data_IF_764172689726
#
_entry.id   IF_764172689726
#
_cell.length_a   1.000
_cell.length_b   1.000
_cell.length_c   1.000
_cell.angle_alpha   90.00
_cell.angle_beta   90.00
_cell.angle_gamma   90.00
#
_symmetry.space_group_name_H-M   'P 1'
#
loop_
_entity.id
_entity.type
_entity.pdbx_description
1 polymer ?
#
# COMPACT_ATOMS: atom_id res chain seq x y z
N UNK A 1 -7.11 -6.66 11.87
CA UNK A 1 -6.01 -5.67 10.96
C UNK A 1 -4.49 -6.14 11.40
N UNK A 2 -3.66 -6.60 10.91
CA UNK A 2 -2.66 -7.08 11.35
C UNK A 2 -1.95 -6.09 10.69
N UNK A 3 -0.32 -6.01 11.56
CA UNK A 3 0.53 -4.85 10.97
C UNK A 3 2.00 -5.44 11.30
N UNK A 4 2.88 -5.03 10.16
CA UNK A 4 3.72 -5.62 9.95
C UNK A 4 4.65 -4.43 9.63
N UNK A 5 5.73 -4.62 10.26
CA UNK A 5 6.75 -3.42 10.73
C UNK A 5 8.27 -3.93 10.34
N UNK A 6 9.27 -2.93 9.61
CA UNK A 6 10.50 -3.43 9.14
C UNK A 6 10.80 -4.67 8.32
N UNK A 7 11.00 -5.56 9.02
CA UNK A 7 11.41 -6.53 8.27
C UNK A 7 10.56 -8.11 8.23
N UNK A 8 10.83 -8.96 7.33
CA UNK A 8 10.07 -10.48 7.68
C UNK A 8 11.18 -11.05 8.82
N UNK A 9 10.54 -11.66 9.66
CA UNK A 9 11.33 -12.29 10.59
C UNK A 9 11.86 -14.13 10.42
N UNK A 10 11.22 -14.10 8.79
CA UNK A 10 10.98 -15.58 8.49
C UNK A 10 12.79 -15.29 7.47
N UNK A 11 13.56 -16.17 7.77
CA UNK A 11 14.59 -16.78 6.97
C UNK A 11 14.19 -17.29 5.84
N UNK A 12 14.27 -16.62 4.32
CA UNK A 12 14.20 -16.98 2.89
C UNK A 12 15.13 -18.73 2.87
N UNK A 13 14.99 -18.99 2.17
CA UNK A 13 15.59 -19.57 1.19
C UNK A 13 16.03 -20.38 0.28
N UNK A 14 17.14 -19.70 -0.56
CA UNK A 14 17.63 -20.06 -1.89
C UNK A 14 18.35 -20.98 -2.18
N UNK A 15 17.47 -22.47 -2.85
CA UNK A 15 18.25 -23.56 -2.90
C UNK A 15 19.31 -23.70 -4.54
N UNK A 16 19.90 -22.60 -4.91
CA UNK A 16 20.33 -22.30 -6.24
C UNK A 16 21.53 -21.51 -6.01
N UNK A 17 22.53 -21.97 -6.60
CA UNK A 17 23.63 -21.31 -6.98
C UNK A 17 23.57 -20.28 -8.15
N UNK A 18 23.78 -18.87 -8.30
CA UNK A 18 24.37 -17.99 -9.05
C UNK A 18 25.59 -18.46 -9.50
N UNK A 19 26.22 -18.13 -10.83
CA UNK A 19 27.19 -18.28 -11.27
C UNK A 19 27.52 -16.73 -11.70
N UNK A 20 28.75 -16.07 -11.30
CA UNK A 20 29.81 -14.73 -12.01
C UNK A 20 29.71 -15.06 -13.31
N UNK A 21 30.23 -15.92 -13.97
CA UNK A 21 30.89 -16.17 -15.04
C UNK A 21 30.03 -16.43 -16.03
N UNK A 22 28.35 -17.18 -15.44
CA UNK A 22 27.73 -16.87 -16.89
C UNK A 22 27.12 -15.76 -17.16
N UNK A 23 26.16 -16.18 -17.95
CA UNK A 23 25.24 -15.29 -19.01
C UNK A 23 24.44 -14.80 -17.75
N UNK A 24 23.70 -13.19 -18.06
CA UNK A 24 22.47 -13.31 -17.48
C UNK A 24 21.30 -13.46 -17.57
N UNK A 25 21.02 -14.35 -18.20
CA UNK A 25 19.66 -15.09 -18.80
C UNK A 25 19.84 -16.51 -18.08
N UNK A 26 21.24 -16.99 -18.02
CA UNK A 26 21.34 -18.21 -17.77
C UNK A 26 20.79 -18.11 -16.11
N UNK A 27 21.00 -17.31 -15.54
CA UNK A 27 21.20 -16.93 -14.33
C UNK A 27 19.43 -16.62 -14.11
N UNK A 28 19.11 -15.57 -14.64
CA UNK A 28 17.68 -15.27 -14.60
C UNK A 28 16.81 -16.90 -14.66
N UNK A 29 16.82 -16.79 -15.81
CA UNK A 29 16.34 -18.23 -16.08
C UNK A 29 16.02 -19.30 -14.91
N UNK A 30 17.37 -19.48 -13.81
CA UNK A 30 17.12 -20.38 -12.39
C UNK A 30 16.63 -19.78 -11.48
N UNK A 31 16.54 -18.17 -11.57
CA UNK A 31 15.80 -17.64 -10.71
C UNK A 31 14.40 -17.72 -10.55
N UNK A 32 13.58 -17.68 -11.97
CA UNK A 32 12.32 -17.48 -12.75
C UNK A 32 12.05 -19.02 -12.56
N UNK A 33 12.35 -19.94 -12.68
CA UNK A 33 12.31 -21.53 -12.67
C UNK A 33 11.88 -21.80 -11.28
N UNK A 34 12.80 -20.69 -10.17
CA UNK A 34 12.31 -21.13 -8.42
C UNK A 34 11.03 -20.82 -7.99
N UNK A 35 11.22 -19.25 -8.51
CA UNK A 35 9.91 -18.64 -8.48
C UNK A 35 8.52 -19.14 -8.54
N UNK A 36 8.74 -19.88 -10.03
CA UNK A 36 7.27 -20.56 -10.56
C UNK A 36 7.45 -21.71 -9.73
N UNK A 37 8.11 -22.07 -9.44
CA UNK A 37 7.40 -24.02 -8.32
C UNK A 37 7.57 -23.68 -7.23
N UNK A 38 8.29 -22.56 -6.78
CA UNK A 38 7.56 -22.10 -5.18
C UNK A 38 6.19 -21.41 -4.90
N UNK A 39 5.75 -21.19 -6.06
CA UNK A 39 3.94 -20.70 -6.09
C UNK A 39 3.41 -21.88 -6.17
N UNK A 40 3.71 -22.93 -7.18
CA UNK A 40 3.11 -23.67 -7.56
C UNK A 40 2.86 -24.67 -6.02
N UNK A 41 3.71 -24.64 -5.61
CA UNK A 41 4.08 -25.36 -4.45
C UNK A 41 2.89 -24.93 -3.09
N UNK A 42 2.64 -23.79 -3.03
CA UNK A 42 1.98 -23.29 -2.30
C UNK A 42 -0.12 -23.72 -2.46
N UNK A 43 -0.14 -24.05 -3.79
CA UNK A 43 -1.62 -24.90 -4.05
C UNK A 43 -1.62 -26.09 -3.52
N UNK A 44 -2.99 -25.78 -2.45
CA UNK A 44 -3.57 -26.90 -1.94
C UNK A 44 -2.76 -26.79 -0.20
N UNK A 45 -2.09 -26.14 0.19
CA UNK A 45 -1.73 -25.47 1.37
C UNK A 45 -2.40 -24.23 2.20
N UNK A 46 -2.09 -23.98 3.08
CA UNK A 46 -2.75 -23.49 4.25
C UNK A 46 -1.91 -21.66 4.04
N UNK A 47 -2.77 -20.65 3.86
CA UNK A 47 -2.31 -19.52 3.61
C UNK A 47 -1.67 -19.03 4.59
N UNK A 48 -0.08 -18.51 4.29
CA UNK A 48 0.54 -17.97 5.37
C UNK A 48 0.53 -16.62 5.54
N UNK A 49 -0.63 -16.51 6.54
CA UNK A 49 -0.83 -14.69 6.86
C UNK A 49 0.42 -13.50 7.14
N UNK A 50 1.46 -14.28 7.51
CA UNK A 50 2.75 -13.79 8.12
C UNK A 50 3.64 -12.91 6.83
N UNK A 51 3.24 -13.87 5.60
CA UNK A 51 3.83 -13.35 4.52
C UNK A 51 4.02 -12.09 4.30
N UNK A 52 5.26 -11.82 3.34
CA UNK A 52 5.57 -10.17 2.93
C UNK A 52 5.72 -10.35 1.59
N UNK A 53 4.85 -9.61 1.08
CA UNK A 53 5.01 -9.13 -0.59
C UNK A 53 6.51 -8.56 -1.22
N UNK A 54 6.28 -7.81 -0.02
CA UNK A 54 7.79 -6.90 -0.44
C UNK A 54 9.00 -7.10 0.34
N UNK A 55 10.31 -6.03 -0.10
CA UNK A 55 11.26 -6.61 1.41
C UNK A 55 11.53 -5.68 1.76
N UNK A 56 12.18 -6.13 2.99
CA UNK A 56 12.30 -4.79 3.98
C UNK A 56 12.98 -3.62 3.54
N UNK A 57 13.54 -4.02 2.35
CA UNK A 57 14.93 -2.84 2.00
C UNK A 57 13.85 -1.33 0.86
N UNK A 58 12.57 -2.25 0.97
CA UNK A 58 11.96 -1.17 -0.04
C UNK A 58 11.16 -0.25 0.73
N UNK A 59 11.34 1.15 -0.40
CA UNK A 59 10.82 2.53 0.29
C UNK A 59 9.69 2.84 -0.24
N UNK A 60 8.69 1.85 0.47
CA UNK A 60 7.20 2.00 0.34
C UNK A 60 6.28 1.32 1.41
N UNK A 61 5.14 1.16 1.45
CA UNK A 61 3.90 0.83 2.11
C UNK A 61 2.90 0.01 1.53
N UNK A 62 2.35 -1.04 2.26
CA UNK A 62 1.41 -1.52 1.33
C UNK A 62 0.15 -2.09 2.10
N UNK A 63 -1.07 -2.35 2.18
CA UNK A 63 -2.10 -2.98 2.74
C UNK A 63 -2.62 -4.11 1.41
N UNK A 64 -2.54 -4.93 2.07
CA UNK A 64 -3.01 -6.86 1.97
C UNK A 64 -4.78 -6.64 1.77
N UNK A 65 -5.57 -6.67 0.85
CA UNK A 65 -6.77 -7.51 1.64
C UNK A 65 -7.13 -8.77 2.67
N UNK A 66 -6.30 -9.61 1.39
CA UNK A 66 -7.23 -10.51 1.51
C UNK A 66 -5.99 -11.31 3.12
N UNK A 67 -4.94 -10.54 3.83
CA UNK A 67 -4.42 -10.78 4.58
C UNK A 67 -5.17 -9.56 5.75
N UNK A 68 -6.06 -8.94 5.64
CA UNK A 68 -6.11 -8.02 5.87
C UNK A 68 -5.22 -6.99 7.02
N UNK A 69 -3.90 -6.49 6.01
CA UNK A 69 -3.17 -6.23 6.61
C UNK A 69 -1.98 -5.01 6.40
N UNK A 70 -1.45 -4.05 7.15
CA UNK A 70 -0.83 -3.10 6.89
C UNK A 70 0.77 -3.41 6.75
N UNK A 71 1.32 -3.30 6.00
CA UNK A 71 3.14 -3.38 6.15
C UNK A 71 3.66 -2.29 5.98
N UNK A 72 4.74 -2.06 7.10
CA UNK A 72 5.80 -0.97 6.72
C UNK A 72 7.05 -1.43 6.45
N UNK A 73 8.04 -1.89 5.30
CA UNK A 73 9.19 -2.16 5.21
C UNK A 73 10.34 -1.30 5.95
N UNK A 74 11.31 -1.50 6.56
CA UNK A 74 12.51 -0.75 7.20
C UNK A 74 12.78 0.55 6.14
N UNK A 75 12.85 0.02 5.05
CA UNK A 75 13.09 1.31 3.67
C UNK A 75 12.44 2.79 3.88
N UNK A 76 10.93 2.73 4.26
CA UNK A 76 10.38 3.85 4.25
C UNK A 76 10.41 4.37 6.03
N UNK A 77 11.13 3.83 7.06
CA UNK A 77 11.27 4.37 8.41
C UNK A 77 12.84 4.85 8.32
N UNK A 78 12.81 6.04 7.81
CA UNK A 78 13.57 6.93 7.60
C UNK A 78 13.50 8.18 7.00
N UNK A 79 14.61 8.67 7.00
CA UNK A 79 14.51 10.23 6.84
C UNK A 79 14.45 10.78 5.08
N UNK A 80 13.49 11.37 4.31
CA UNK A 80 12.48 12.49 5.33
C UNK A 80 11.12 11.84 6.36
N UNK A 81 10.90 11.08 5.94
CA UNK A 81 9.12 10.14 5.95
C UNK A 81 9.43 9.85 7.63
N UNK A 82 10.30 9.45 8.53
CA UNK A 82 10.31 9.23 9.87
C UNK A 82 11.74 9.50 10.53
N UNK A 83 12.00 10.23 11.41
CA UNK A 83 13.01 9.95 12.47
C UNK A 83 12.74 10.48 13.64
N UNK A 84 13.73 10.17 14.74
CA UNK A 84 13.06 9.99 16.19
C UNK A 84 13.53 11.65 16.79
N UNK A 85 14.38 12.18 15.86
CA UNK A 85 14.68 14.05 16.35
C UNK A 85 14.16 14.62 15.55
N UNK A 86 12.88 14.50 14.47
CA UNK A 86 11.86 15.17 13.64
C UNK A 86 10.59 15.38 15.02
N UNK A 87 10.43 17.03 14.58
CA UNK A 87 9.38 17.49 15.51
C UNK A 87 8.26 16.48 15.14
N UNK A 88 7.44 16.08 16.17
CA UNK A 88 6.24 14.96 16.07
C UNK A 88 5.36 15.32 14.90
N UNK A 89 4.78 16.47 14.86
CA UNK A 89 3.88 16.88 13.21
C UNK A 89 4.59 16.60 12.09
N UNK A 90 5.73 16.65 12.00
CA UNK A 90 6.84 15.95 10.48
C UNK A 90 6.63 14.51 10.66
N UNK A 91 6.56 13.24 11.81
CA UNK A 91 6.67 12.38 11.46
C UNK A 91 5.10 11.75 11.56
N UNK A 92 4.10 12.50 12.34
CA UNK A 92 2.61 12.13 12.03
C UNK A 92 2.43 12.80 10.34
N UNK A 93 2.54 13.64 9.82
CA UNK A 93 2.47 14.67 8.61
C UNK A 93 3.17 13.00 7.42
N UNK A 94 3.97 12.61 7.55
CA UNK A 94 4.43 11.72 6.44
C UNK A 94 4.27 10.15 7.45
N UNK A 95 5.14 9.50 8.03
CA UNK A 95 5.06 7.98 8.15
C UNK A 95 2.81 7.73 9.07
N UNK A 96 2.79 9.10 9.86
CA UNK A 96 1.22 8.95 10.21
C UNK A 96 0.38 8.80 9.25
N UNK A 97 0.64 9.86 7.78
CA UNK A 97 -0.33 9.85 6.81
C UNK A 97 0.04 8.13 6.25
N UNK A 98 0.89 8.10 6.12
CA UNK A 98 1.78 6.53 5.29
C UNK A 98 0.66 5.52 6.17
N UNK A 99 0.89 5.14 7.54
CA UNK A 99 0.14 4.57 7.65
C UNK A 99 -1.53 4.94 7.76
N UNK A 100 -2.01 5.97 8.26
CA UNK A 100 -3.79 6.35 7.84
C UNK A 100 -4.05 5.70 6.53
N UNK A 101 -3.08 6.07 5.12
CA UNK A 101 -3.10 6.00 4.04
C UNK A 101 -3.92 4.18 3.81
N UNK A 102 -2.56 3.17 4.43
CA UNK A 102 -2.39 1.86 4.09
C UNK A 102 -4.15 1.47 5.12
N UNK A 103 -4.49 2.16 6.06
CA UNK A 103 -5.37 1.76 6.89
C UNK A 103 -6.84 2.17 6.31
N UNK A 104 -6.79 3.20 5.31
CA UNK A 104 -7.95 3.34 4.40
C UNK A 104 -8.38 2.62 3.32
N UNK A 105 -7.20 1.70 3.07
CA UNK A 105 -7.07 1.28 1.67
C UNK A 105 -8.18 -0.45 1.87
N UNK A 106 -8.25 -1.12 3.40
CA UNK A 106 -9.72 -1.88 3.96
C UNK A 106 -10.59 -1.09 3.54
N UNK A 107 -10.97 0.34 3.69
CA UNK A 107 -12.22 0.28 2.96
C UNK A 107 -12.16 1.52 1.95
N UNK A 108 -11.39 1.37 1.34
CA UNK A 108 -11.83 2.26 -0.14
C UNK A 108 -12.53 1.47 -1.31
N UNK A 109 -12.51 1.80 -2.47
CA UNK A 109 -14.08 1.57 -3.36
C UNK A 109 -13.55 -0.19 -3.37
N UNK A 110 -11.79 -0.62 -3.28
CA UNK A 110 -11.95 -1.98 -3.78
C UNK A 110 -11.87 -2.64 -1.86
N UNK A 111 -11.67 -2.30 -1.24
CA UNK A 111 -11.28 -3.00 0.19
C UNK A 111 -12.63 -2.92 1.12
N UNK A 112 -13.34 -2.16 0.99
CA UNK A 112 -14.99 -2.23 1.05
C UNK A 112 -15.46 -3.98 0.95
N UNK A 113 -14.90 -4.31 -0.03
CA UNK A 113 -15.68 -5.77 -0.26
C UNK A 113 -15.21 -6.51 0.34
N UNK A 114 -14.11 -6.97 1.25
CA UNK A 114 -13.21 -7.86 1.91
C UNK A 114 -13.87 -7.66 3.30
N UNK A 115 -13.90 -8.77 3.81
CA UNK A 115 -14.23 -8.53 5.56
C UNK A 115 -13.15 -8.47 6.20
N UNK A 116 -13.14 -8.94 7.83
CA UNK A 116 -12.20 -8.91 8.50
C UNK A 116 -10.93 -9.97 8.37
N UNK A 117 -11.74 -11.02 7.87
CA UNK A 117 -10.61 -12.19 7.83
C UNK A 117 -9.66 -12.23 6.42
N UNK A 118 -10.17 -11.39 5.64
CA UNK A 118 -9.88 -11.39 3.97
C UNK A 118 -10.80 -12.05 2.90
N UNK A 119 -11.92 -12.45 3.29
CA UNK A 119 -12.61 -12.86 2.47
C UNK A 119 -13.74 -11.73 1.75
N UNK A 120 -13.86 -12.26 0.63
CA UNK A 120 -14.95 -11.49 -0.56
C UNK A 120 -16.66 -11.03 0.05
N UNK A 121 -16.50 -10.50 0.73
CA UNK A 121 -17.86 -10.47 1.25
C UNK A 121 -18.70 -9.16 1.04
N UNK A 122 -19.81 -9.07 0.87
CA UNK A 122 -20.41 -7.65 1.16
C UNK A 122 -21.08 -7.95 2.42
N UNK A 123 -20.38 -7.19 3.32
CA UNK A 123 -20.70 -6.91 4.63
C UNK A 123 -21.60 -5.20 4.91
N UNK A 124 -21.91 -4.46 4.21
CA UNK A 124 -22.96 -3.46 4.20
C UNK A 124 -24.11 -3.15 3.67
N UNK A 125 -24.96 -2.62 4.37
CA UNK A 125 -25.96 -2.18 3.85
C UNK A 125 -26.11 -1.53 2.92
N UNK A 126 -27.30 -1.72 1.97
CA UNK A 126 -27.49 -1.05 0.45
C UNK A 126 -27.63 0.28 0.97
N UNK A 127 -28.06 1.07 2.13
CA UNK A 127 -27.95 2.10 2.04
C UNK A 127 -26.66 3.20 2.49
N UNK A 128 -25.28 2.20 3.34
CA UNK A 128 -24.06 2.26 3.01
C UNK A 128 -23.31 2.97 1.79
N UNK A 129 -23.38 1.25 1.24
CA UNK A 129 -23.12 1.72 0.00
C UNK A 129 -23.36 2.45 -0.81
N UNK A 130 -24.46 2.86 -0.89
CA UNK A 130 -25.41 3.81 -1.82
C UNK A 130 -24.78 5.16 -1.52
N UNK A 131 -24.40 5.57 -0.12
CA UNK A 131 -23.63 6.92 0.18
C UNK A 131 -22.17 6.70 -0.05
N UNK A 132 -21.92 5.42 0.13
CA UNK A 132 -20.55 5.68 -0.24
C UNK A 132 -20.06 6.06 -1.75
N UNK A 133 -21.01 5.48 -2.37
CA UNK A 133 -20.73 5.68 -3.98
C UNK A 133 -20.66 6.88 -4.28
N UNK A 134 -22.01 7.91 -3.57
CA UNK A 134 -22.26 9.03 -3.61
C UNK A 134 -20.88 9.98 -3.52
N UNK A 135 -20.13 9.74 -2.48
CA UNK A 135 -19.07 10.67 -1.84
C UNK A 135 -18.03 10.44 -2.71
N UNK A 136 -17.95 9.10 -3.23
CA UNK A 136 -16.49 8.49 -3.88
C UNK A 136 -16.72 9.13 -5.36
N UNK A 137 -17.77 9.56 -5.74
CA UNK A 137 -18.43 10.37 -7.42
C UNK A 137 -17.60 11.68 -7.00
N UNK A 138 -17.41 12.44 -5.81
CA UNK A 138 -16.98 13.46 -5.56
C UNK A 138 -15.46 13.55 -5.78
N UNK A 139 -14.97 12.53 -5.10
CA UNK A 139 -13.59 12.39 -5.77
C UNK A 139 -13.00 11.84 -7.23
N UNK A 140 -13.98 11.40 -7.91
CA UNK A 140 -13.85 10.85 -9.16
C UNK A 140 -14.26 12.38 -9.68
N UNK A 141 -14.96 13.49 -9.75
CA UNK A 141 -14.80 14.65 -10.14
C UNK A 141 -14.15 15.62 -10.23
N UNK A 142 -13.73 15.46 -8.81
CA UNK A 142 -12.72 16.33 -8.68
C UNK A 142 -11.73 16.10 -9.13
N UNK A 143 -10.78 14.95 -8.78
CA UNK A 143 -9.80 14.55 -9.93
C UNK A 143 -9.77 14.59 -11.31
N UNK A 144 -10.92 14.27 -11.89
CA UNK A 144 -11.25 14.49 -13.09
C UNK A 144 -10.75 15.89 -13.77
N UNK A 145 -10.78 16.95 -12.90
CA UNK A 145 -10.34 18.39 -13.40
C UNK A 145 -9.09 18.54 -13.19
N UNK A 146 -8.25 17.68 -12.58
CA UNK A 146 -6.70 17.83 -12.79
C UNK A 146 -5.91 17.99 -14.05
N UNK A 147 -5.31 18.86 -14.03
CA UNK A 147 -4.66 19.04 -15.47
C UNK A 147 -3.09 18.52 -14.90
N UNK A 148 -2.59 17.26 -16.03
CA UNK A 148 -1.26 17.30 -16.09
C UNK A 148 -0.47 17.64 -16.48
N UNK A 149 0.74 18.46 -16.22
CA UNK A 149 1.16 19.30 -17.03
C UNK A 149 2.88 18.60 -17.57
N UNK A 150 3.36 19.12 -17.92
CA UNK A 150 5.06 19.11 -18.20
C UNK A 150 5.89 19.45 -17.12
N UNK A 151 6.64 18.70 -16.76
CA UNK A 151 7.63 19.48 -15.79
C UNK A 151 8.74 20.28 -16.58
N UNK A 152 8.66 20.29 -17.82
CA UNK A 152 10.05 21.18 -19.08
C UNK A 152 9.18 22.11 -19.50
N UNK A 153 7.97 21.99 -19.24
CA UNK A 153 6.92 23.33 -19.92
C UNK A 153 5.62 23.28 -19.35
N UNK A 154 5.75 23.81 -18.17
CA UNK A 154 4.44 24.25 -17.20
C UNK A 154 3.36 24.37 -17.76
N UNK A 155 3.34 25.76 -19.07
CA UNK A 155 2.06 25.65 -19.71
C UNK A 155 1.99 24.46 -20.63
N UNK A 156 2.40 23.48 -21.27
CA UNK A 156 1.71 22.57 -22.10
C UNK A 156 1.08 21.52 -20.42
N UNK A 157 -0.12 21.20 -21.25
CA UNK A 157 -1.01 20.25 -20.11
C UNK A 157 -0.77 18.76 -21.33
N UNK A 158 -0.66 17.97 -20.62
CA UNK A 158 -0.48 16.70 -21.49
C UNK A 158 -2.02 15.37 -21.89
N UNK A 159 -2.50 15.97 -20.56
CA UNK A 159 -3.80 15.49 -19.97
C UNK A 159 -4.79 15.46 -18.99
N UNK A 160 -5.45 15.14 -18.70
CA UNK A 160 -6.12 15.15 -17.46
C UNK A 160 -5.78 13.51 -16.59
N UNK A 161 -5.89 14.04 -15.20
CA UNK A 161 -5.92 12.41 -14.14
C UNK A 161 -7.05 11.70 -14.29
N UNK A 162 -7.71 10.61 -14.33
CA UNK A 162 -8.74 10.06 -14.52
C UNK A 162 -8.29 9.55 -13.06
N UNK A 163 -10.28 10.58 -12.16
CA UNK A 163 -10.35 10.16 -11.39
C UNK A 163 -10.87 9.19 -10.97
N UNK A 164 -11.58 8.25 -11.77
CA UNK A 164 -11.84 6.66 -11.82
C UNK A 164 -10.71 5.52 -11.77
N UNK A 165 -9.39 5.75 -12.30
CA UNK A 165 -8.87 4.91 -12.28
C UNK A 165 -7.55 5.49 -10.85
N UNK A 166 -7.60 6.33 -10.56
CA UNK A 166 -7.16 7.40 -8.88
C UNK A 166 -7.97 6.80 -7.81
N UNK A 167 -9.07 6.30 -8.04
CA UNK A 167 -10.19 6.55 -6.96
C UNK A 167 -9.99 5.89 -5.62
N UNK A 168 -8.84 4.69 -5.37
CA UNK A 168 -8.15 3.94 -4.73
C UNK A 168 -7.83 5.24 -3.78
N UNK A 169 -6.57 5.38 -4.36
CA UNK A 169 -5.32 6.18 -4.08
C UNK A 169 -6.26 7.47 -2.97
N UNK A 170 -6.87 8.15 -4.43
CA UNK A 170 -7.35 9.35 -3.48
C UNK A 170 -8.50 9.59 -2.58
N UNK A 171 -8.79 7.93 -2.39
CA UNK A 171 -10.05 7.98 -0.84
C UNK A 171 -8.90 7.75 -0.17
N UNK A 172 -7.54 7.15 0.05
CA UNK A 172 -6.80 6.47 0.74
C UNK A 172 -5.80 7.65 1.28
N UNK A 173 -5.39 8.31 0.28
CA UNK A 173 -4.67 9.80 0.86
C UNK A 173 -5.23 10.96 1.57
N UNK A 174 -7.02 10.90 1.25
CA UNK A 174 -7.62 12.13 1.87
C UNK A 174 -8.06 11.61 3.42
N UNK A 175 -8.30 10.06 3.44
CA UNK A 175 -8.52 9.47 4.51
C UNK A 175 -7.28 9.16 6.00
N UNK A 176 -6.64 9.25 5.27
CA UNK A 176 -5.11 9.07 5.89
C UNK A 176 -4.58 10.44 6.18
N UNK A 177 -4.65 11.45 5.88
CA UNK A 177 -4.41 12.59 6.23
C UNK A 177 -5.23 12.74 7.28
N UNK A 178 -6.36 12.60 7.41
CA UNK A 178 -7.64 13.31 8.43
C UNK A 178 -7.38 12.53 9.36
N UNK A 179 -6.93 10.89 9.26
CA UNK A 179 -6.90 10.03 10.36
C UNK A 179 -5.54 10.21 11.00
N UNK A 180 -4.09 10.73 10.53
CA UNK A 180 -3.40 11.44 10.93
C UNK A 180 -2.95 12.56 11.67
N UNK A 181 -3.89 13.36 11.23
CA UNK A 181 -3.71 14.78 11.65
C UNK A 181 -4.55 14.73 12.99
N UNK A 182 -5.98 13.85 13.55
CA UNK A 182 -6.49 13.85 14.19
C UNK A 182 -5.58 12.92 15.56
N UNK A 183 -4.78 12.01 15.31
CA UNK A 183 -3.80 11.22 15.98
C UNK A 183 -2.58 12.63 16.57
N UNK A 184 -2.23 12.99 15.44
CA UNK A 184 -1.31 14.43 15.94
C UNK A 184 -2.10 15.10 17.34
N UNK A 185 -3.27 15.42 16.77
CA UNK A 185 -4.22 16.94 17.66
C UNK A 185 -4.72 16.14 19.33
N UNK A 186 -4.64 14.50 19.00
CA UNK A 186 -4.73 14.03 20.44
C UNK A 186 -3.66 13.53 21.16
N UNK A 187 -2.41 13.24 19.94
CA UNK A 187 -1.14 13.40 20.77
C UNK A 187 -0.52 14.68 21.85
N UNK A 188 -1.13 16.10 21.19
CA UNK A 188 -0.68 17.57 21.49
C UNK A 188 -1.68 17.62 22.72
N UNK A 189 -2.75 16.92 22.58
CA UNK A 189 -3.61 17.69 23.98
C UNK A 189 -3.45 16.47 25.19
N UNK A 190 -2.05 15.39 25.05
CA UNK A 190 -1.94 14.91 26.25
C UNK A 190 -0.57 15.72 27.21
#
# INVERSE_FOLDING_TARGET
MTNLIGYSTVSENFPYKLRGDALLADNMRIIMEHLFYRSVEQIGGLVNRNEWIETGAEAGAYYNPQMNQIVLPAGILQSPCFALEHHPARNFASTGHTIGHELIHGFDASGRYYDGDGNLRNWWSNDTANKFSQRADCFVKQYNSFAATSDVDQDKVLGYVDGSFTLNENIADNGGLKLSFNAYQTYMNK
#
